data_IF_793077904440
#
_entry.id   IF_793077904440
#
_cell.length_a   1.000
_cell.length_b   1.000
_cell.length_c   1.000
_cell.angle_alpha   90.00
_cell.angle_beta   90.00
_cell.angle_gamma   90.00
#
_symmetry.space_group_name_H-M   'P 1'
#
loop_
_entity.id
_entity.type
_entity.pdbx_description
1 polymer ?
#
# COMPACT_ATOMS: atom_id res chain seq x y z
N UNK A 1 -18.33 8.46 3.41
CA UNK A 1 -16.67 8.53 2.63
C UNK A 1 -16.47 8.16 1.69
N UNK A 2 -15.44 8.14 0.73
CA UNK A 2 -14.73 7.41 0.09
C UNK A 2 -12.82 7.03 0.74
N UNK A 3 -12.87 5.72 1.70
CA UNK A 3 -11.90 5.50 2.23
C UNK A 3 -10.33 4.80 1.51
N UNK A 4 -10.99 3.89 0.79
CA UNK A 4 -9.98 3.40 -0.56
C UNK A 4 -9.14 4.26 -1.02
N UNK A 5 -9.68 5.66 -1.43
CA UNK A 5 -8.68 6.68 -2.21
C UNK A 5 -7.74 7.49 -1.12
N UNK A 6 -8.58 7.80 0.58
CA UNK A 6 -7.47 8.50 1.68
C UNK A 6 -6.42 7.64 1.97
N UNK A 7 -6.91 6.29 2.05
CA UNK A 7 -5.67 4.91 2.36
C UNK A 7 -4.96 4.90 1.35
N UNK A 8 -5.64 4.93 0.65
CA UNK A 8 -4.34 4.51 -0.61
C UNK A 8 -3.20 5.96 -1.15
N UNK A 9 -3.72 7.22 -0.78
CA UNK A 9 -2.94 8.31 -0.96
C UNK A 9 -1.94 8.31 0.21
N UNK A 10 -2.34 7.91 1.39
CA UNK A 10 -1.01 7.36 2.50
C UNK A 10 -0.28 6.53 2.63
N UNK A 11 -1.08 5.31 1.95
CA UNK A 11 0.43 4.56 1.53
C UNK A 11 0.97 4.83 0.65
N UNK A 12 0.74 5.63 -0.42
CA UNK A 12 1.57 6.00 -1.29
C UNK A 12 2.51 7.07 -0.96
N UNK A 13 2.21 8.48 -0.23
CA UNK A 13 2.80 9.23 0.70
C UNK A 13 4.32 8.55 1.47
N UNK A 14 4.01 7.59 2.22
CA UNK A 14 4.78 6.80 3.40
C UNK A 14 5.51 6.14 2.38
N UNK A 15 5.20 5.64 1.51
CA UNK A 15 6.25 4.82 0.90
C UNK A 15 7.24 6.10 -0.11
N UNK A 16 6.45 6.99 -0.53
CA UNK A 16 7.34 8.04 -1.50
C UNK A 16 8.72 8.57 0.25
N UNK A 17 8.04 8.72 1.22
CA UNK A 17 8.92 9.56 2.65
C UNK A 17 9.66 8.56 2.74
N UNK A 18 9.49 7.68 2.98
CA UNK A 18 10.71 6.23 2.99
C UNK A 18 11.52 6.15 2.14
N UNK A 19 11.53 6.55 0.88
CA UNK A 19 12.50 6.02 0.02
C UNK A 19 13.10 7.45 0.03
N UNK A 20 12.52 8.68 0.20
CA UNK A 20 13.31 10.12 0.42
C UNK A 20 13.89 10.05 1.37
N UNK A 21 13.76 9.20 2.43
CA UNK A 21 14.57 9.09 3.58
C UNK A 21 16.01 8.39 3.79
N UNK A 22 15.92 7.12 2.36
CA UNK A 22 16.85 6.67 2.28
C UNK A 22 17.46 6.30 0.69
N UNK A 23 18.17 7.54 0.40
CA UNK A 23 18.54 7.52 -1.36
C UNK A 23 19.44 6.71 -1.48
N UNK A 24 20.50 6.13 -0.15
CA UNK A 24 21.56 5.27 -0.45
C UNK A 24 21.23 4.16 -0.93
N UNK A 25 19.64 3.71 -0.71
CA UNK A 25 18.96 1.77 -0.45
C UNK A 25 19.34 1.70 -2.31
N UNK A 26 18.99 3.16 -2.96
CA UNK A 26 19.13 2.99 -4.71
C UNK A 26 20.60 2.29 -5.01
N UNK A 27 21.38 3.03 -4.45
CA UNK A 27 23.31 2.03 -4.43
C UNK A 27 23.46 1.22 -4.32
N UNK A 28 23.14 1.08 -2.64
CA UNK A 28 23.64 -0.15 -1.62
C UNK A 28 22.57 -1.54 -1.95
N UNK A 29 21.26 -1.24 -2.30
CA UNK A 29 20.51 -2.19 -2.47
C UNK A 29 18.92 -2.17 -3.42
N UNK A 30 19.92 -2.25 -4.92
CA UNK A 30 18.76 -1.00 -5.58
C UNK A 30 17.34 -2.70 -5.70
N UNK A 31 17.46 -3.84 -5.27
CA UNK A 31 16.61 -4.53 -5.84
C UNK A 31 15.66 -4.12 -4.63
N UNK A 32 15.85 -3.50 -3.11
CA UNK A 32 14.74 -3.61 -2.48
C UNK A 32 14.06 -1.80 -2.54
N UNK A 33 14.58 -1.17 -2.84
CA UNK A 33 14.73 0.19 -3.75
C UNK A 33 13.43 0.47 -4.55
N UNK A 34 13.69 -0.50 -5.81
CA UNK A 34 12.43 -0.69 -7.08
C UNK A 34 11.78 -1.73 -6.34
N UNK A 35 12.04 -2.72 -5.48
CA UNK A 35 10.68 -3.14 -4.56
C UNK A 35 9.68 -2.39 -4.19
N UNK A 36 10.25 -1.51 -3.45
CA UNK A 36 9.95 -0.40 -2.33
C UNK A 36 9.17 0.67 -3.05
N UNK A 37 9.62 0.95 -4.87
CA UNK A 37 8.91 2.09 -5.47
C UNK A 37 8.04 1.54 -6.15
N UNK A 38 8.37 0.18 -6.89
CA UNK A 38 7.34 -0.16 -7.13
C UNK A 38 5.44 -0.56 -6.49
N UNK A 39 6.19 -0.97 -5.01
CA UNK A 39 4.88 -0.79 -4.11
C UNK A 39 4.40 0.38 -4.11
N UNK A 40 5.10 1.56 -4.24
CA UNK A 40 4.44 2.85 -3.94
C UNK A 40 3.30 3.09 -5.25
N UNK A 41 4.14 2.50 -6.16
CA UNK A 41 3.43 2.74 -7.71
C UNK A 41 1.93 2.05 -7.55
N UNK A 42 1.78 0.96 -6.96
CA UNK A 42 0.40 0.00 -6.43
C UNK A 42 -0.24 0.69 -5.64
N UNK A 43 -0.04 1.58 -4.48
CA UNK A 43 -0.66 2.54 -3.66
C UNK A 43 -1.12 3.52 -4.77
N UNK A 44 -0.44 4.32 -5.98
CA UNK A 44 -1.10 5.50 -6.65
C UNK A 44 -1.99 4.69 -7.62
N UNK A 45 -1.77 3.72 -8.14
CA UNK A 45 -2.66 2.47 -9.01
C UNK A 45 -3.62 2.90 -7.97
N UNK A 46 -3.84 2.62 -7.27
CA UNK A 46 -5.26 1.91 -6.33
C UNK A 46 -6.08 3.56 -5.60
N UNK A 47 -5.45 4.39 -5.47
CA UNK A 47 -5.80 5.69 -5.43
C UNK A 47 -6.22 6.05 -7.05
N UNK A 48 -5.60 6.09 -7.93
CA UNK A 48 -6.24 6.65 -9.41
C UNK A 48 -7.30 5.80 -9.68
N UNK A 49 -7.24 4.64 -9.58
CA UNK A 49 -8.55 3.38 -10.48
C UNK A 49 -9.80 3.98 -8.83
N UNK A 50 -9.59 4.01 -7.62
CA UNK A 50 -10.40 4.68 -6.60
C UNK A 50 -11.44 5.96 -7.05
N UNK A 51 -10.50 6.48 -7.44
CA UNK A 51 -10.76 8.31 -8.04
C UNK A 51 -11.47 8.26 -8.99
N UNK A 52 -10.99 7.31 -10.11
CA UNK A 52 -12.04 7.12 -11.53
C UNK A 52 -13.35 6.19 -11.38
N UNK A 53 -13.08 5.40 -10.79
CA UNK A 53 -14.46 4.46 -10.28
C UNK A 53 -15.09 5.12 -8.66
N UNK A 54 -15.23 6.24 -8.05
CA UNK A 54 -15.81 7.05 -7.29
C UNK A 54 -17.22 5.95 -7.21
N UNK A 55 -17.91 6.37 -7.73
CA UNK A 55 -19.14 5.66 -7.49
C UNK A 55 -19.35 4.20 -6.97
N UNK A 56 -18.63 3.21 -8.16
CA UNK A 56 -18.95 1.89 -7.62
C UNK A 56 -17.52 1.68 -7.76
N UNK A 57 -16.45 0.63 -7.03
CA UNK A 57 -15.43 0.21 -7.63
C UNK A 57 -15.83 -1.11 -8.70
N UNK A 58 -14.96 -0.88 -9.48
CA UNK A 58 -14.36 -1.78 -10.52
C UNK A 58 -13.53 -3.33 -9.83
N UNK A 59 -14.12 -4.31 -11.36
CA UNK A 59 -12.67 -5.39 -10.60
C UNK A 59 -11.30 -5.09 -10.76
N UNK A 60 -10.85 -4.15 -11.10
CA UNK A 60 -9.62 -3.27 -11.00
C UNK A 60 -9.13 -2.86 -9.83
N UNK A 61 -10.03 -1.90 -8.90
CA UNK A 61 -10.19 -1.57 -7.69
C UNK A 61 -10.00 -2.37 -7.21
N UNK A 62 -10.87 -3.67 -6.83
CA UNK A 62 -10.68 -4.81 -5.82
C UNK A 62 -9.68 -5.43 -6.18
N UNK A 63 -8.83 -5.74 -7.37
CA UNK A 63 -7.68 -6.37 -7.77
C UNK A 63 -6.42 -6.09 -6.96
N UNK A 64 -6.66 -4.13 -7.34
CA UNK A 64 -5.61 -3.44 -6.88
C UNK A 64 -5.86 -3.83 -5.20
N UNK A 65 -6.73 -3.46 -4.21
CA UNK A 65 -6.72 -3.32 -2.94
C UNK A 65 -6.56 -4.55 -2.11
N UNK A 66 -7.08 -5.88 -3.13
CA UNK A 66 -6.50 -7.35 -2.69
C UNK A 66 -5.01 -7.12 -3.16
N UNK A 67 -4.30 -6.81 -3.62
CA UNK A 67 -2.89 -7.06 -3.86
C UNK A 67 -1.99 -6.38 -2.99
N UNK A 68 -2.73 -5.41 -2.93
CA UNK A 68 -1.84 -4.18 -1.59
C UNK A 68 -1.96 -4.80 -0.30
N UNK A 69 -3.24 -5.02 -0.14
CA UNK A 69 -3.68 -5.78 1.49
C UNK A 69 -2.85 -7.40 1.63
N UNK A 70 -2.67 -8.01 0.95
CA UNK A 70 -2.48 -9.02 0.59
C UNK A 70 -0.56 -8.80 0.64
N UNK A 71 0.07 -8.19 0.09
CA UNK A 71 1.44 -7.63 0.18
C UNK A 71 1.71 -7.28 1.44
N UNK A 72 0.86 -5.97 2.09
CA UNK A 72 1.33 -5.59 3.39
C UNK A 72 0.89 -6.92 4.60
N UNK A 73 0.02 -7.47 4.65
CA UNK A 73 -0.23 -8.86 4.99
C UNK A 73 0.86 -9.61 5.26
N UNK A 74 1.56 -10.09 4.19
CA UNK A 74 2.81 -10.75 3.87
C UNK A 74 4.21 -9.79 4.48
N UNK A 75 4.48 -9.29 4.02
CA UNK A 75 5.47 -8.22 4.73
C UNK A 75 5.18 -8.02 6.21
N UNK A 76 4.35 -7.72 7.14
CA UNK A 76 3.67 -7.86 8.52
C UNK A 76 4.25 -9.24 8.93
N UNK A 77 3.87 -10.75 8.36
CA UNK A 77 3.97 -11.59 8.78
C UNK A 77 5.40 -11.97 8.79
N UNK A 78 5.79 -11.35 7.82
CA UNK A 78 7.54 -11.45 7.73
C UNK A 78 8.11 -10.73 9.00
N UNK A 79 7.74 -9.47 9.55
CA UNK A 79 8.44 -8.62 10.55
C UNK A 79 8.27 -9.39 11.73
N UNK A 80 6.80 -9.84 11.80
CA UNK A 80 6.97 -10.39 12.89
C UNK A 80 7.39 -11.71 13.36
N UNK A 81 7.76 -12.58 12.23
CA UNK A 81 8.19 -13.50 12.38
C UNK A 81 9.84 -13.60 12.91
N UNK A 82 10.36 -12.15 12.23
CA UNK A 82 12.00 -11.77 12.72
C UNK A 82 11.92 -11.31 13.95
N UNK A 83 10.92 -10.92 14.53
CA UNK A 83 10.67 -9.84 15.71
C UNK A 83 11.20 -8.09 15.52
N UNK A 84 11.09 -7.78 14.04
CA UNK A 84 12.03 -6.58 13.54
C UNK A 84 9.70 -6.25 13.26
N UNK A 85 9.65 -5.67 14.07
CA UNK A 85 8.07 -4.86 14.37
C UNK A 85 8.49 -3.20 14.57
N UNK A 86 8.42 -2.69 13.93
CA UNK A 86 7.65 -1.01 13.32
C UNK A 86 6.07 -0.74 13.14
N UNK A 87 6.05 0.30 13.62
CA UNK A 87 4.96 1.10 13.96
C UNK A 87 4.22 0.89 12.34
N UNK A 88 5.41 2.09 11.67
CA UNK A 88 5.10 1.77 9.91
C UNK A 88 4.38 0.57 9.58
N UNK A 89 5.28 -0.49 10.04
CA UNK A 89 4.13 -1.70 9.05
C UNK A 89 3.01 -2.16 9.51
N UNK A 90 2.57 -2.09 10.50
CA UNK A 90 1.41 -2.20 11.52
C UNK A 90 0.52 -1.08 10.66
N UNK A 91 0.79 0.19 10.54
CA UNK A 91 0.44 1.04 10.15
C UNK A 91 -0.33 0.82 8.18
N UNK A 92 0.41 0.51 7.35
CA UNK A 92 0.56 -0.14 6.14
C UNK A 92 -0.81 -1.19 6.29
N UNK A 93 -0.41 -2.36 6.96
CA UNK A 93 -1.07 -3.16 6.88
C UNK A 93 -2.60 -3.00 7.13
N UNK A 94 -2.79 -2.20 8.13
CA UNK A 94 -3.93 -1.40 8.84
C UNK A 94 -4.67 -0.44 7.24
N UNK A 95 -4.38 0.11 6.51
CA UNK A 95 -4.12 1.32 5.93
C UNK A 95 -4.85 0.24 4.52
N UNK A 96 -4.02 -0.54 4.19
CA UNK A 96 -4.25 -1.24 2.89
C UNK A 96 -5.79 -2.49 3.21
N UNK A 97 -5.97 -3.06 4.72
CA UNK A 97 -7.15 -3.81 4.83
C UNK A 97 -8.60 -2.64 5.10
N UNK A 98 -8.31 -1.23 5.11
CA UNK A 98 -8.98 -0.40 4.92
C UNK A 98 -9.54 -0.22 4.33
N UNK A 99 -8.64 -0.15 3.01
CA UNK A 99 -8.58 -0.11 1.31
C UNK A 99 -9.71 -1.29 1.10
N UNK A 100 -9.16 -2.11 0.99
CA UNK A 100 -9.89 -3.40 0.78
C UNK A 100 -11.31 -3.37 1.64
N UNK A 101 -11.82 -3.32 2.53
CA UNK A 101 -12.91 -3.56 3.09
C UNK A 101 -13.47 -2.50 2.79
N UNK A 102 -13.51 -1.45 2.16
CA UNK A 102 -14.14 -0.22 2.01
C UNK A 102 -14.43 -0.25 0.79
N UNK A 103 -13.52 -0.98 -0.27
CA UNK A 103 -13.86 -1.33 -1.76
C UNK A 103 -14.68 -2.34 -1.49
N UNK A 104 -14.95 -3.57 -0.95
CA UNK A 104 -15.69 -4.75 -0.73
C UNK A 104 -17.44 -4.50 -0.68
N UNK A 105 -17.10 -3.16 0.69
CA UNK A 105 -18.99 -2.55 1.08
C UNK A 105 -19.13 -1.93 0.02
N UNK A 106 -18.32 -1.09 -1.07
CA UNK A 106 -18.98 -0.27 -1.84
C UNK A 106 -19.52 -1.24 -3.15
N UNK A 107 -18.96 -2.21 -3.35
CA UNK A 107 -19.52 -3.01 -4.45
C UNK A 107 -20.81 -3.22 -4.85
#
# INVERSE_FOLDING_TARGET
MQLTNGAAVAGAADTAVFLAQRPQMFRQARGRALGSAGFGALWLALAASSTAQRRRPGAATLALAGVVAAANGAMLAVHLRHKIASPRVFAAAALSGVALADALRRR
#
